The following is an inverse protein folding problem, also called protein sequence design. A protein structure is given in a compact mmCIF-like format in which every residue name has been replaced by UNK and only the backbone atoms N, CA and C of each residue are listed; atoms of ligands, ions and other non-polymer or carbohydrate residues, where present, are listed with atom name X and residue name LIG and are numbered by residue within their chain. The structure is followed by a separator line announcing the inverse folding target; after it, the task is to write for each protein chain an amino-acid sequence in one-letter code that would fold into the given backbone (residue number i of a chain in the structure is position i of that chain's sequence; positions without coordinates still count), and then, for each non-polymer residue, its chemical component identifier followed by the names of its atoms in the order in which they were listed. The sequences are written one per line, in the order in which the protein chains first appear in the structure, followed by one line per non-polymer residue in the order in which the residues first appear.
data_IF_637600944355
#
_entry.id   IF_637600944355
#
_cell.length_a   1.000
_cell.length_b   1.000
_cell.length_c   1.000
_cell.angle_alpha   90.00
_cell.angle_beta   90.00
_cell.angle_gamma   90.00
#
_symmetry.space_group_name_H-M   'P 1'
#
loop_
_entity.id
_entity.type
_entity.pdbx_description
1 polymer ?
#
# COMPACT_ATOMS: atom_id res chain seq x y z
N UNK A 1 3.05 17.45 -25.34
CA UNK A 1 2.52 15.97 -26.76
C UNK A 1 4.44 15.35 -26.64
N UNK A 2 4.90 16.16 -27.17
CA UNK A 2 6.58 15.21 -27.22
C UNK A 2 7.14 15.49 -25.98
N UNK A 3 7.66 15.53 -25.16
CA UNK A 3 7.68 15.27 -24.08
C UNK A 3 7.02 13.30 -23.67
N UNK A 4 6.01 13.09 -23.71
CA UNK A 4 5.27 12.21 -23.88
C UNK A 4 6.16 11.04 -24.43
N UNK A 5 6.30 11.33 -25.82
CA UNK A 5 6.83 10.34 -26.92
C UNK A 5 7.96 9.98 -26.33
N UNK A 6 8.90 10.92 -25.86
CA UNK A 6 10.19 10.45 -25.60
C UNK A 6 10.94 9.91 -24.13
N UNK A 7 9.43 10.15 -23.84
CA UNK A 7 9.47 8.70 -22.32
C UNK A 7 8.63 7.93 -22.31
N UNK A 8 8.19 7.48 -23.30
CA UNK A 8 7.50 6.07 -23.84
C UNK A 8 8.75 5.91 -24.63
N UNK A 9 9.52 6.20 -25.36
CA UNK A 9 10.87 5.69 -26.12
C UNK A 9 12.12 5.42 -25.21
N UNK A 10 12.13 6.09 -23.99
CA UNK A 10 13.19 5.64 -22.86
C UNK A 10 12.48 4.71 -22.34
N UNK A 11 11.60 4.19 -21.96
CA UNK A 11 10.60 3.25 -20.95
C UNK A 11 10.78 1.90 -22.07
N UNK A 12 10.44 2.34 -23.51
CA UNK A 12 10.43 1.07 -25.07
C UNK A 12 12.30 0.73 -24.61
N UNK A 13 12.80 1.70 -24.65
CA UNK A 13 14.51 1.13 -24.44
C UNK A 13 15.07 0.24 -23.03
N UNK A 14 14.39 0.58 -21.84
CA UNK A 14 14.64 -0.19 -20.60
C UNK A 14 14.04 -1.47 -20.72
N UNK A 15 12.71 -1.57 -21.18
CA UNK A 15 11.99 -2.79 -21.59
C UNK A 15 12.79 -3.63 -22.48
N UNK A 16 13.22 -3.40 -23.09
CA UNK A 16 14.11 -3.92 -24.21
C UNK A 16 15.72 -4.21 -23.58
N UNK A 17 16.12 -3.36 -22.93
CA UNK A 17 16.97 -4.02 -22.21
C UNK A 17 17.25 -5.33 -21.00
N UNK A 18 15.38 -5.25 -20.64
CA UNK A 18 15.53 -6.25 -19.46
C UNK A 18 14.72 -7.86 -20.54
N UNK A 19 14.38 -8.13 -21.35
CA UNK A 19 14.27 -8.62 -22.61
C UNK A 19 15.65 -9.54 -22.88
N UNK A 20 16.36 -8.55 -23.00
CA UNK A 20 17.85 -8.99 -22.81
C UNK A 20 19.06 -9.73 -21.99
N UNK A 21 18.40 -9.46 -20.77
CA UNK A 21 18.95 -9.74 -19.55
C UNK A 21 19.72 -9.16 -19.05
N UNK A 22 19.99 -7.52 -19.57
CA UNK A 22 21.12 -6.50 -19.41
C UNK A 22 20.54 -6.20 -17.90
N UNK A 23 19.09 -6.14 -17.37
CA UNK A 23 18.60 -5.32 -16.61
C UNK A 23 17.39 -6.23 -16.18
N UNK A 24 17.33 -5.91 -14.22
CA UNK A 24 16.01 -6.46 -13.74
C UNK A 24 15.13 -5.13 -13.41
N UNK A 25 13.92 -5.22 -14.13
CA UNK A 25 12.76 -3.92 -14.58
C UNK A 25 11.55 -4.55 -13.65
N UNK A 26 10.98 -3.48 -12.78
CA UNK A 26 9.85 -3.95 -12.62
C UNK A 26 9.18 -2.54 -12.55
N UNK A 27 7.68 -2.65 -13.33
CA UNK A 27 6.76 -1.35 -13.41
C UNK A 27 5.46 -1.84 -12.61
N UNK A 28 5.13 -0.20 -11.59
CA UNK A 28 3.73 -0.56 -11.46
C UNK A 28 3.23 0.41 -12.38
N UNK A 29 1.90 0.55 -11.76
CA UNK A 29 0.55 1.18 -12.20
C UNK A 29 -0.25 1.12 -12.01
N UNK A 30 -1.50 1.79 -12.00
CA UNK A 30 -2.56 2.20 -11.09
C UNK A 30 -3.71 1.95 -12.02
N UNK A 31 -3.67 1.98 -13.61
CA UNK A 31 -4.16 1.33 -14.67
C UNK A 31 -4.14 -0.12 -14.77
N UNK A 32 -4.68 -1.13 -15.27
CA UNK A 32 -4.32 -2.22 -15.68
C UNK A 32 -3.80 -2.27 -17.18
N UNK A 33 -3.35 -3.04 -17.65
CA UNK A 33 -2.15 -3.64 -19.00
C UNK A 33 -3.51 -2.92 -19.95
N UNK A 34 -4.89 -3.38 -20.17
CA UNK A 34 -5.07 -2.88 -21.11
C UNK A 34 -6.20 -1.67 -21.10
N UNK A 35 -5.69 -1.02 -20.40
CA UNK A 35 -6.24 0.51 -20.52
C UNK A 35 -5.07 1.51 -20.46
N UNK A 36 -3.83 0.98 -20.27
CA UNK A 36 -2.56 1.80 -20.81
C UNK A 36 -2.59 1.92 -22.50
N UNK A 37 -2.63 3.90 -22.58
CA UNK A 37 -2.48 4.10 -23.42
C UNK A 37 -0.79 4.68 -23.90
N UNK A 38 -0.46 3.71 -24.54
CA UNK A 38 0.97 3.42 -24.83
C UNK A 38 1.21 3.53 -26.62
N UNK A 39 1.87 3.68 -27.16
CA UNK A 39 2.62 3.16 -28.70
C UNK A 39 2.40 1.67 -28.66
N UNK A 40 2.11 1.18 -29.96
CA UNK A 40 1.80 -0.07 -29.94
C UNK A 40 3.07 -1.48 -29.96
N UNK A 41 4.22 -1.11 -29.88
CA UNK A 41 5.19 -1.38 -29.96
C UNK A 41 5.60 -1.98 -28.25
N UNK A 42 5.70 -0.78 -27.86
CA UNK A 42 5.53 -0.90 -25.97
C UNK A 42 5.10 -1.43 -25.60
N UNK A 43 3.30 -1.08 -25.90
CA UNK A 43 2.37 -1.83 -24.91
C UNK A 43 2.69 -3.56 -25.54
N UNK A 44 2.94 -4.10 -26.47
CA UNK A 44 3.43 -5.48 -26.80
C UNK A 44 4.18 -6.05 -25.98
N UNK A 45 5.56 -5.14 -25.76
CA UNK A 45 6.35 -5.67 -24.78
C UNK A 45 5.71 -5.82 -23.41
N UNK A 46 5.52 -4.77 -23.35
CA UNK A 46 5.06 -4.61 -21.72
C UNK A 46 4.03 -5.97 -21.20
N UNK A 47 2.77 -6.34 -22.35
CA UNK A 47 2.07 -7.60 -22.15
C UNK A 47 3.30 -9.17 -22.37
N UNK A 48 4.16 -8.78 -22.52
CA UNK A 48 5.11 -9.96 -22.37
C UNK A 48 5.26 -10.18 -20.67
N UNK A 49 5.75 -9.17 -20.55
CA UNK A 49 6.55 -9.20 -18.80
C UNK A 49 4.94 -9.73 -18.05
N UNK A 50 5.51 -10.89 -17.17
CA UNK A 50 4.88 -11.06 -15.57
C UNK A 50 3.72 -9.98 -15.60
N UNK A 51 2.84 -10.27 -15.31
CA UNK A 51 1.92 -9.40 -14.59
C UNK A 51 1.30 -9.61 -13.34
N UNK A 52 1.02 -9.02 -12.62
CA UNK A 52 0.35 -9.33 -11.02
C UNK A 52 -0.64 -8.17 -10.70
N UNK A 53 -1.50 -8.48 -10.71
CA UNK A 53 -2.91 -8.04 -10.01
C UNK A 53 -2.46 -7.46 -8.48
N UNK A 54 -2.16 -6.16 -7.65
CA UNK A 54 -2.69 -6.42 -6.24
C UNK A 54 -4.18 -5.93 -6.22
N UNK A 55 -4.84 -6.68 -5.73
CA UNK A 55 -5.78 -5.91 -4.92
C UNK A 55 -6.21 -5.47 -3.61
N UNK A 56 -7.59 -4.86 -3.99
CA UNK A 56 -7.67 -4.04 -2.04
C UNK A 56 -7.87 -4.91 -1.37
N UNK A 57 -7.37 -4.86 -0.22
CA UNK A 57 -8.00 -5.60 1.26
C UNK A 57 -9.05 -6.20 0.96
N UNK A 58 -10.17 -7.31 0.96
CA UNK A 58 -11.31 -7.49 1.52
C UNK A 58 -11.64 -6.79 2.71
N UNK A 59 -13.13 -7.23 3.25
CA UNK A 59 -13.18 -7.10 4.34
C UNK A 59 -13.26 -8.04 5.56
N UNK A 60 -13.14 -9.24 5.02
CA UNK A 60 -12.50 -10.18 6.14
C UNK A 60 -11.12 -10.50 5.91
N UNK A 61 -10.23 -9.58 5.46
CA UNK A 61 -8.52 -9.45 5.33
C UNK A 61 -8.40 -8.37 6.59
N UNK A 62 -9.21 -7.21 6.61
CA UNK A 62 -8.98 -5.94 7.49
C UNK A 62 -8.32 -6.53 8.87
N UNK A 63 -9.06 -7.38 9.64
CA UNK A 63 -8.90 -7.79 11.17
C UNK A 63 -7.54 -8.43 10.66
N UNK A 64 -6.92 -9.38 10.02
CA UNK A 64 -5.62 -9.86 9.60
C UNK A 64 -4.85 -9.10 9.45
N UNK A 65 -4.75 -8.42 8.80
CA UNK A 65 -3.81 -6.92 8.02
C UNK A 65 -3.38 -6.00 9.68
N UNK A 66 -4.52 -5.88 10.53
CA UNK A 66 -4.12 -5.29 11.37
C UNK A 66 -3.77 -6.17 12.45
N UNK A 67 -4.37 -7.23 12.86
CA UNK A 67 -3.64 -8.42 13.64
C UNK A 67 -1.69 -8.44 13.38
N UNK A 68 -2.22 -8.48 11.90
CA UNK A 68 -0.46 -8.74 11.92
C UNK A 68 0.67 -7.35 12.05
N UNK A 69 -0.34 -6.43 11.94
CA UNK A 69 0.70 -4.95 12.22
C UNK A 69 0.98 -4.97 14.03
N UNK A 70 -0.65 -5.44 14.55
CA UNK A 70 -0.08 -5.41 16.31
C UNK A 70 1.27 -6.33 16.64
N UNK A 71 1.00 -7.64 16.11
CA UNK A 71 2.13 -8.55 16.45
C UNK A 71 3.65 -7.87 15.53
N UNK A 72 3.47 -7.54 14.20
CA UNK A 72 4.86 -6.77 13.91
C UNK A 72 5.34 -5.52 15.09
N UNK A 73 4.68 -4.96 15.32
CA UNK A 73 5.06 -3.83 15.93
C UNK A 73 4.80 -4.06 17.66
N UNK A 74 4.61 -4.80 18.47
CA UNK A 74 4.47 -5.70 19.43
C UNK A 74 3.69 -4.67 20.08
N UNK A 75 2.91 -4.33 20.04
CA UNK A 75 1.78 -3.85 20.92
C UNK A 75 0.88 -3.76 21.60
N UNK A 76 0.82 -5.43 21.07
CA UNK A 76 -0.33 -6.31 22.35
C UNK A 76 -1.66 -6.11 22.17
N UNK A 77 -2.34 -5.16 21.46
CA UNK A 77 -3.78 -5.24 21.29
C UNK A 77 -4.90 -6.26 21.71
N UNK A 78 -5.66 -5.97 22.52
CA UNK A 78 -6.92 -6.91 22.61
C UNK A 78 -7.59 -7.16 21.26
N UNK A 79 -8.40 -8.35 21.07
CA UNK A 79 -8.91 -9.16 20.29
C UNK A 79 -9.98 -7.95 19.57
N UNK A 80 -10.71 -7.37 20.70
CA UNK A 80 -12.07 -6.21 20.99
C UNK A 80 -11.06 -5.31 20.29
N UNK A 81 -10.18 -4.57 20.73
CA UNK A 81 -9.11 -3.21 19.56
C UNK A 81 -9.00 -3.33 18.38
N UNK A 82 -8.59 -4.68 18.04
CA UNK A 82 -8.68 -4.79 16.78
C UNK A 82 -9.63 -4.44 16.07
N UNK A 83 -10.57 -5.47 16.29
CA UNK A 83 -12.29 -5.26 15.89
C UNK A 83 -12.82 -3.76 16.16
N UNK A 84 -12.58 -2.94 16.93
CA UNK A 84 -13.07 -1.54 17.12
C UNK A 84 -12.02 -0.45 16.08
N UNK A 85 -10.47 -1.01 15.84
CA UNK A 85 -9.78 0.04 14.62
C UNK A 85 -10.44 -0.45 13.47
N UNK A 86 -10.76 -2.00 13.29
CA UNK A 86 -10.84 -2.53 11.71
C UNK A 86 -12.20 -1.38 11.35
N UNK A 87 -13.31 -1.26 12.19
CA UNK A 87 -14.44 -0.64 11.91
C UNK A 87 -14.24 0.73 11.50
N UNK A 88 -12.69 1.44 11.42
CA UNK A 88 -12.28 2.89 11.63
C UNK A 88 -11.83 3.25 10.55
N UNK A 89 -10.72 2.25 10.29
CA UNK A 89 -9.42 2.28 9.70
C UNK A 89 -9.90 2.58 8.00
N UNK A 90 -9.53 3.16 7.11
CA UNK A 90 -9.74 2.68 5.36
C UNK A 90 -8.98 1.33 5.34
N UNK A 91 -9.76 0.84 4.23
CA UNK A 91 -9.43 -0.70 4.03
C UNK A 91 -8.51 -0.20 2.60
N UNK A 92 -6.74 0.25 3.13
CA UNK A 92 -6.19 -0.17 2.71
C UNK A 92 -4.86 -0.06 3.05
N UNK A 93 -3.59 -0.81 2.88
CA UNK A 93 -2.49 -1.33 3.89
C UNK A 93 -1.90 -0.37 4.00
N UNK A 94 -1.74 0.74 3.37
CA UNK A 94 -0.77 2.21 3.50
C UNK A 94 -1.87 2.77 4.34
N UNK A 95 -2.80 3.18 4.42
CA UNK A 95 -3.71 3.77 5.45
C UNK A 95 -3.76 2.87 7.26
N UNK A 96 -3.38 1.73 7.10
CA UNK A 96 -3.74 0.55 8.16
C UNK A 96 -2.30 1.42 8.73
N UNK A 97 -1.14 1.13 8.11
CA UNK A 97 0.15 1.06 7.99
C UNK A 97 0.76 2.59 8.78
N UNK A 98 -0.23 3.72 8.63
CA UNK A 98 0.22 4.74 8.57
C UNK A 98 -0.50 5.37 9.83
N UNK A 99 -1.75 4.38 10.19
CA UNK A 99 -2.32 4.52 11.06
C UNK A 99 -1.59 3.97 12.30
N UNK A 100 -1.29 2.85 12.32
CA UNK A 100 -0.52 2.48 13.34
C UNK A 100 1.10 2.42 13.77
N UNK A 101 1.81 3.39 12.74
CA UNK A 101 2.96 3.94 13.03
C UNK A 101 2.66 5.67 14.03
N UNK A 102 1.40 6.19 13.40
CA UNK A 102 0.21 7.25 14.58
C UNK A 102 0.54 6.60 15.77
N UNK A 103 -0.01 5.87 15.92
CA UNK A 103 -0.47 4.90 17.34
C UNK A 103 1.30 4.90 17.85
N UNK A 104 1.82 3.99 17.26
CA UNK A 104 3.22 3.89 17.97
C UNK A 104 3.98 5.20 18.76
N UNK A 105 4.11 6.33 17.67
CA UNK A 105 4.20 7.64 18.09
C UNK A 105 3.78 8.13 19.16
N UNK A 106 2.13 7.79 19.30
CA UNK A 106 1.81 8.60 20.44
C UNK A 106 2.14 7.89 21.34
N UNK A 107 1.57 6.95 21.48
CA UNK A 107 2.19 5.72 22.95
C UNK A 107 3.34 6.07 23.40
N UNK A 108 4.53 6.16 22.16
CA UNK A 108 6.10 6.41 22.91
C UNK A 108 5.64 8.23 23.17
N UNK A 109 5.51 9.03 22.98
CA UNK A 109 5.58 11.11 23.58
C UNK A 109 4.97 10.72 24.24
N UNK A 110 3.48 10.43 24.91
CA UNK A 110 2.94 9.90 25.90
C UNK A 110 3.49 9.03 27.07
N UNK A 111 4.29 8.54 26.58
CA UNK A 111 4.37 7.14 27.57
C UNK A 111 3.88 6.33 28.29
N UNK A 112 2.94 6.12 27.37
CA UNK A 112 1.74 5.09 27.63
C UNK A 112 1.59 3.93 27.41
N UNK A 113 1.08 2.84 28.28
CA UNK A 113 1.03 1.73 27.73
C UNK A 113 -0.10 1.81 26.32
N UNK A 114 -0.15 0.38 25.95
CA UNK A 114 -1.19 0.19 24.80
C UNK A 114 -2.85 0.10 25.87
N UNK A 115 -3.50 0.77 25.44
CA UNK A 115 -5.10 0.36 25.89
C UNK A 115 -5.88 0.84 25.70
N UNK A 116 -7.11 0.16 25.50
CA UNK A 116 -8.45 0.36 24.68
C UNK A 116 -8.88 2.08 24.53
N UNK A 117 -8.51 2.36 26.13
CA UNK A 117 -8.67 3.62 26.19
C UNK A 117 -7.94 4.68 25.63
N UNK A 118 -6.78 4.63 26.01
CA UNK A 118 -5.63 5.21 25.40
C UNK A 118 -5.86 5.42 23.83
N UNK A 119 -5.72 4.76 23.00
CA UNK A 119 -5.90 3.86 21.82
C UNK A 119 -7.35 4.82 21.26
N UNK A 120 -8.26 4.27 21.98
CA UNK A 120 -9.62 5.33 21.55
C UNK A 120 -9.83 6.40 21.45
N UNK A 121 -9.53 6.84 22.41
CA UNK A 121 -9.46 8.58 22.79
C UNK A 121 -8.15 9.41 21.66
N UNK A 122 -6.90 8.75 21.49
CA UNK A 122 -6.21 9.10 20.25
C UNK A 122 -6.77 9.19 18.93
N UNK A 123 -7.77 7.87 18.48
CA UNK A 123 -8.57 7.80 17.34
C UNK A 123 -9.85 8.83 17.63
N UNK A 124 -10.72 9.26 18.33
CA UNK A 124 -11.44 9.73 18.14
C UNK A 124 -10.81 11.49 17.82
N UNK A 125 -9.66 11.93 18.41
CA UNK A 125 -9.29 13.09 18.41
C UNK A 125 -8.36 13.39 16.65
N UNK A 126 -8.11 11.66 16.21
CA UNK A 126 -7.82 12.20 14.74
C UNK A 126 -9.35 11.81 13.77
N UNK A 127 -10.00 11.24 14.32
CA UNK A 127 -11.38 11.94 13.46
C UNK A 127 -12.25 13.22 13.36
N UNK A 128 -11.73 13.59 14.58
CA UNK A 128 -12.79 15.10 14.50
C UNK A 128 -11.50 16.23 13.95
N UNK A 129 -10.71 16.06 13.24
CA UNK A 129 -9.47 17.22 12.91
C UNK A 129 -9.36 16.79 11.23
#
# INVERSE_FOLDING_TARGET
VYKRQDIELELFNLVNKAFTGKIKLLISSQLHITQLNLFPDLLSRIKQMSCFSIEQISDDEVDNVIDFMNIKLKLFFSKELIEDISKIVRRDISSIKDLFVEIEQFLYSEKKRPSKRAIMGFLKKRINQ
#
